data_IF_209325888921
#
_entry.id   IF_209325888921
#
_cell.length_a   1.000
_cell.length_b   1.000
_cell.length_c   1.000
_cell.angle_alpha   90.00
_cell.angle_beta   90.00
_cell.angle_gamma   90.00
#
_symmetry.space_group_name_H-M   'P 1'
#
loop_
_entity.id
_entity.type
_entity.pdbx_description
1 polymer ?
#
# COMPACT_ATOMS: atom_id res chain seq x y z
N UNK A 1 12.17 -2.92 -24.19
CA UNK A 1 12.24 -1.53 -22.90
C UNK A 1 11.59 -1.59 -22.78
N UNK A 2 11.10 -1.65 -21.13
CA UNK A 2 10.49 -1.61 -20.55
C UNK A 2 10.65 -0.04 -19.15
N UNK A 3 9.68 0.75 -20.24
CA UNK A 3 9.98 2.15 -20.06
C UNK A 3 9.61 2.68 -18.47
N UNK A 4 8.88 1.88 -17.36
CA UNK A 4 8.84 2.58 -16.40
C UNK A 4 8.90 1.75 -15.42
N UNK A 5 9.32 0.45 -15.31
CA UNK A 5 9.71 -0.65 -14.10
C UNK A 5 10.96 -1.43 -14.60
N UNK A 6 11.79 -1.78 -13.74
CA UNK A 6 12.43 -2.07 -13.36
C UNK A 6 12.19 -4.01 -13.26
N UNK A 7 11.21 -4.19 -13.29
CA UNK A 7 10.56 -5.82 -13.34
C UNK A 7 9.12 -5.92 -13.63
N UNK A 8 8.62 -7.34 -14.33
CA UNK A 8 7.63 -7.56 -14.93
C UNK A 8 6.98 -9.10 -13.91
N UNK A 9 5.87 -8.82 -13.34
CA UNK A 9 4.99 -10.15 -12.35
C UNK A 9 4.60 -11.08 -13.84
N UNK A 10 4.74 -12.41 -14.09
CA UNK A 10 4.51 -12.67 -15.46
C UNK A 10 3.01 -13.79 -14.32
N UNK A 11 2.10 -13.49 -14.92
CA UNK A 11 0.91 -14.57 -14.10
C UNK A 11 1.10 -15.53 -14.52
N UNK A 12 1.39 -16.56 -13.64
CA UNK A 12 0.88 -18.49 -13.60
C UNK A 12 2.83 -19.02 -13.75
N UNK A 13 3.27 -18.03 -13.47
CA UNK A 13 4.98 -18.44 -14.31
C UNK A 13 5.87 -17.31 -13.56
N UNK A 14 6.06 -16.59 -13.41
CA UNK A 14 7.04 -15.83 -12.34
C UNK A 14 7.59 -14.69 -12.36
N UNK A 15 8.71 -14.09 -12.54
CA UNK A 15 9.48 -12.52 -12.46
C UNK A 15 10.03 -12.72 -13.48
N UNK A 16 10.24 -11.42 -14.13
CA UNK A 16 11.44 -10.85 -15.20
C UNK A 16 11.79 -9.35 -14.40
N UNK A 17 13.17 -9.63 -13.98
CA UNK A 17 13.71 -8.50 -13.98
C UNK A 17 15.07 -7.74 -15.28
N UNK A 18 15.10 -6.35 -15.50
CA UNK A 18 15.80 -5.50 -16.62
C UNK A 18 17.08 -5.09 -15.27
N UNK A 19 18.02 -4.96 -15.74
CA UNK A 19 18.94 -3.73 -15.46
C UNK A 19 20.37 -3.42 -16.17
N UNK A 20 21.13 -2.19 -15.96
CA UNK A 20 22.18 -2.23 -16.70
C UNK A 20 23.14 -3.11 -16.88
N UNK A 21 23.08 -3.85 -16.24
CA UNK A 21 24.21 -5.24 -16.57
C UNK A 21 23.60 -6.39 -15.63
N UNK A 22 24.25 -7.34 -15.57
CA UNK A 22 23.30 -8.84 -14.75
C UNK A 22 23.49 -8.95 -13.79
N UNK A 23 24.05 -8.14 -13.00
CA UNK A 23 24.33 -7.87 -11.38
C UNK A 23 23.56 -7.52 -10.62
N UNK A 24 23.28 -6.23 -11.05
CA UNK A 24 22.05 -5.24 -10.83
C UNK A 24 20.64 -6.06 -11.14
N UNK A 25 20.35 -6.50 -12.18
CA UNK A 25 19.12 -7.20 -12.51
C UNK A 25 19.31 -8.29 -11.76
N UNK A 26 20.17 -9.18 -11.37
CA UNK A 26 19.94 -10.34 -10.41
C UNK A 26 19.82 -9.97 -9.35
N UNK A 27 20.31 -8.44 -8.30
CA UNK A 27 19.77 -7.90 -7.02
C UNK A 27 18.52 -7.57 -6.90
N UNK A 28 18.19 -6.99 -8.24
CA UNK A 28 16.61 -6.68 -8.25
C UNK A 28 15.62 -7.68 -8.34
N UNK A 29 16.08 -8.93 -8.99
CA UNK A 29 15.32 -10.22 -8.72
C UNK A 29 15.12 -10.60 -7.29
N UNK A 30 16.49 -10.63 -6.16
CA UNK A 30 16.26 -10.88 -5.09
C UNK A 30 15.37 -10.36 -3.91
N UNK A 31 15.33 -8.74 -4.39
CA UNK A 31 14.52 -7.80 -3.61
C UNK A 31 12.91 -8.22 -4.16
N UNK A 32 12.64 -8.83 -5.35
CA UNK A 32 11.32 -9.29 -5.28
C UNK A 32 11.00 -10.62 -4.69
N UNK A 33 12.06 -11.29 -4.94
CA UNK A 33 11.89 -12.70 -3.94
C UNK A 33 11.58 -12.45 -2.83
N UNK A 34 12.06 -11.44 -2.28
CA UNK A 34 12.53 -11.30 -0.68
C UNK A 34 11.16 -10.74 -0.46
N UNK A 35 10.80 -9.60 -1.28
CA UNK A 35 9.51 -8.99 -1.06
C UNK A 35 7.88 -9.87 -0.95
N UNK A 36 8.03 -10.89 -2.50
CA UNK A 36 7.04 -11.62 -2.48
C UNK A 36 6.77 -12.52 -1.29
N UNK A 37 7.88 -13.08 -0.51
CA UNK A 37 7.89 -13.82 0.78
C UNK A 37 7.33 -13.29 1.79
N UNK A 38 7.86 -12.23 2.07
CA UNK A 38 7.04 -10.63 3.00
C UNK A 38 5.57 -10.51 3.01
N UNK A 39 5.21 -10.30 1.58
CA UNK A 39 3.80 -10.09 1.29
C UNK A 39 2.85 -11.42 1.86
N UNK A 40 3.57 -12.42 0.96
CA UNK A 40 2.75 -13.89 1.64
C UNK A 40 3.24 -14.24 2.95
N UNK A 41 4.02 -13.91 3.51
CA UNK A 41 3.80 -14.25 5.22
C UNK A 41 2.94 -13.20 5.89
N UNK A 42 3.05 -12.27 5.48
CA UNK A 42 2.20 -11.12 6.40
C UNK A 42 0.57 -11.51 5.93
N UNK A 43 0.27 -11.88 4.34
CA UNK A 43 -1.92 -12.36 3.89
C UNK A 43 -1.59 -13.48 4.90
N UNK A 44 -0.69 -14.82 4.82
CA UNK A 44 -0.67 -15.58 5.53
C UNK A 44 -1.30 -15.41 7.41
N UNK A 45 -0.56 -14.36 7.64
CA UNK A 45 -0.37 -13.70 9.17
C UNK A 45 -2.13 -13.25 9.46
N UNK A 46 -2.61 -12.79 8.50
CA UNK A 46 -3.93 -11.93 8.42
C UNK A 46 -3.53 -10.83 7.41
N UNK A 47 -4.38 -9.39 7.87
CA UNK A 47 -4.37 -8.29 7.14
C UNK A 47 -2.83 -7.46 7.45
N UNK A 48 -2.27 -7.71 6.19
CA UNK A 48 -1.17 -6.49 6.27
C UNK A 48 -1.42 -5.62 6.54
N UNK A 49 -0.33 -4.76 7.40
CA UNK A 49 -0.29 -3.06 7.79
C UNK A 49 0.41 -2.36 6.73
N UNK A 50 -0.26 -2.06 5.71
CA UNK A 50 0.59 -1.23 5.08
C UNK A 50 1.20 0.68 5.36
N UNK A 51 1.78 0.59 4.95
CA UNK A 51 2.20 2.09 5.11
C UNK A 51 1.43 3.40 4.71
N UNK A 52 1.41 3.95 5.87
CA UNK A 52 0.68 5.74 5.31
C UNK A 52 1.33 6.47 4.45
N UNK A 53 0.57 7.04 3.58
CA UNK A 53 1.07 8.44 2.45
C UNK A 53 2.31 8.65 2.81
N UNK A 54 1.75 9.54 4.54
CA UNK A 54 3.14 10.28 4.81
C UNK A 54 4.64 9.80 4.90
N UNK A 55 4.01 8.22 5.53
CA UNK A 55 5.85 7.59 5.62
C UNK A 55 6.13 7.10 4.31
N UNK A 56 5.39 6.76 3.79
CA UNK A 56 5.95 6.73 1.81
C UNK A 56 6.71 8.19 1.48
N UNK A 57 6.09 9.18 1.58
CA UNK A 57 6.53 10.17 1.03
C UNK A 57 7.99 10.68 2.20
N UNK A 58 8.14 10.35 2.90
CA UNK A 58 9.67 10.21 3.71
C UNK A 58 10.48 9.35 2.70
N UNK A 59 9.87 8.17 2.64
CA UNK A 59 10.87 6.86 2.26
C UNK A 59 11.49 7.90 0.92
N UNK A 60 10.33 8.62 -0.10
CA UNK A 60 10.62 8.92 -1.59
C UNK A 60 11.55 10.08 -0.89
N UNK A 61 11.79 10.65 -0.22
CA UNK A 61 12.61 12.01 0.02
C UNK A 61 13.69 11.50 0.50
N UNK A 62 13.63 10.36 1.31
CA UNK A 62 15.43 9.34 1.48
C UNK A 62 15.86 8.97 0.28
N UNK A 63 15.60 8.47 -0.60
CA UNK A 63 15.94 7.70 -1.69
C UNK A 63 17.39 8.32 -2.19
N UNK A 64 17.33 9.88 -2.80
CA UNK A 64 18.44 10.74 -3.07
C UNK A 64 19.57 10.23 -2.17
N UNK A 65 19.57 9.95 -0.67
CA UNK A 65 20.59 9.72 0.00
C UNK A 65 20.95 8.56 0.39
N UNK A 66 20.35 7.35 0.12
CA UNK A 66 21.18 6.02 -0.27
C UNK A 66 21.03 5.39 -2.09
N UNK A 67 21.47 6.48 -2.69
CA UNK A 67 21.72 6.54 -4.23
C UNK A 67 20.73 5.42 -4.86
N UNK A 68 19.40 5.45 -4.19
CA UNK A 68 18.34 4.98 -5.41
C UNK A 68 18.10 5.63 -6.20
N UNK A 69 18.30 5.08 -7.06
CA UNK A 69 17.52 5.60 -8.58
C UNK A 69 16.58 5.00 -8.92
N UNK A 70 14.88 6.43 -9.46
CA UNK A 70 14.06 5.99 -9.75
C UNK A 70 14.25 4.72 -11.26
N UNK A 71 13.52 4.36 -11.57
CA UNK A 71 13.21 3.28 -12.45
C UNK A 71 13.22 4.00 -14.48
N UNK A 72 14.20 3.76 -14.94
CA UNK A 72 13.87 3.92 -16.14
C UNK A 72 12.53 4.80 -16.59
N UNK A 73 12.48 5.98 -17.26
CA UNK A 73 11.43 6.67 -17.22
C UNK A 73 10.34 6.87 -16.33
N UNK A 74 10.78 7.19 -14.87
CA UNK A 74 9.96 8.24 -13.98
C UNK A 74 8.19 7.78 -13.82
N UNK A 75 7.86 6.51 -14.31
CA UNK A 75 6.50 6.47 -14.69
C UNK A 75 5.77 5.15 -13.90
N UNK A 76 6.54 4.81 -12.41
CA UNK A 76 6.10 3.94 -11.14
C UNK A 76 5.02 4.68 -10.73
N UNK A 77 3.82 4.48 -10.78
CA UNK A 77 2.75 5.32 -10.06
C UNK A 77 3.01 4.91 -8.57
N UNK A 78 2.42 5.96 -7.95
CA UNK A 78 2.41 6.18 -6.12
C UNK A 78 2.48 4.63 -5.56
N UNK A 79 3.36 3.48 -4.51
CA UNK A 79 2.66 2.14 -4.25
C UNK A 79 1.13 3.06 -3.21
N UNK A 80 0.65 1.77 -3.27
CA UNK A 80 -0.49 2.33 -2.26
C UNK A 80 -0.60 1.91 -0.76
N UNK A 81 -0.71 2.86 -0.20
CA UNK A 81 -1.18 3.40 0.80
C UNK A 81 -1.88 3.07 1.73
N UNK A 82 -1.94 2.75 3.50
CA UNK A 82 -3.48 2.70 4.04
C UNK A 82 -4.18 3.56 4.12
N UNK A 83 -3.79 4.48 3.51
CA UNK A 83 -5.21 5.67 3.28
C UNK A 83 -4.93 5.92 2.06
N UNK A 84 -4.60 4.92 0.97
CA UNK A 84 -5.14 5.86 -0.21
C UNK A 84 -5.84 4.41 -1.51
N UNK A 85 -7.21 3.82 0.07
CA UNK A 85 -8.33 3.06 -0.48
C UNK A 85 -9.08 4.45 -0.63
N UNK A 86 -10.00 4.06 -0.96
CA UNK A 86 -11.41 4.97 -1.44
C UNK A 86 -12.21 4.50 -0.41
N UNK A 87 -11.77 4.70 0.94
CA UNK A 87 -12.01 5.06 2.11
C UNK A 87 -11.27 5.86 3.24
N UNK A 88 -11.38 7.33 2.27
CA UNK A 88 -11.05 8.31 3.60
C UNK A 88 -12.42 8.78 4.52
N UNK A 89 -13.39 8.34 4.60
CA UNK A 89 -14.36 8.04 5.17
C UNK A 89 -15.63 6.96 5.50
N UNK A 90 -15.12 5.92 6.65
CA UNK A 90 -16.56 5.84 7.59
C UNK A 90 -16.32 5.28 8.76
N UNK A 91 -15.21 4.70 9.29
CA UNK A 91 -14.99 4.26 10.44
C UNK A 91 -14.72 5.61 11.18
N UNK A 92 -16.22 5.28 12.10
CA UNK A 92 -16.20 6.32 13.18
C UNK A 92 -15.92 5.40 14.55
N UNK A 93 -14.84 5.98 15.46
CA UNK A 93 -14.56 5.09 16.21
C UNK A 93 -15.51 5.73 17.61
N UNK A 94 -16.68 5.07 18.35
CA UNK A 94 -17.37 5.31 19.36
C UNK A 94 -17.27 4.79 20.56
N UNK A 95 -17.55 5.12 21.37
CA UNK A 95 -17.48 4.76 22.69
C UNK A 95 -19.15 4.20 22.80
N UNK A 96 -18.99 2.92 23.91
CA UNK A 96 -20.62 2.18 23.96
C UNK A 96 -21.32 2.92 23.86
N UNK A 97 -20.88 4.04 25.54
CA UNK A 97 -22.30 5.22 25.58
C UNK A 97 -22.16 6.17 24.60
N UNK A 98 -22.03 6.96 24.11
CA UNK A 98 -21.61 7.82 22.78
C UNK A 98 -22.94 6.98 21.49
N UNK A 99 -21.92 5.87 21.00
CA UNK A 99 -23.20 4.97 20.63
C UNK A 99 -24.78 4.81 20.76
N UNK A 100 -24.90 4.61 21.90
CA UNK A 100 -26.35 4.56 22.65
C UNK A 100 -26.81 5.42 22.38
N UNK A 101 -26.38 6.94 23.32
CA UNK A 101 -26.75 8.14 22.98
C UNK A 101 -27.36 8.69 21.27
N UNK A 102 -27.03 8.25 20.45
CA UNK A 102 -27.11 8.46 18.86
C UNK A 102 -28.20 7.73 18.43
N UNK A 103 -28.29 6.67 19.09
CA UNK A 103 -29.36 5.48 18.84
C UNK A 103 -30.24 6.28 19.58
N UNK A 104 -30.33 6.41 20.74
CA UNK A 104 -31.25 7.24 21.65
C UNK A 104 -32.18 8.44 20.82
N UNK A 105 -31.20 9.11 20.30
CA UNK A 105 -31.72 10.57 19.42
C UNK A 105 -32.32 10.12 18.25
N UNK A 106 -31.78 9.56 17.51
CA UNK A 106 -32.45 8.84 16.22
C UNK A 106 -33.97 8.42 16.58
N UNK A 107 -34.13 7.57 17.28
CA UNK A 107 -35.83 7.42 18.18
C UNK A 107 -36.37 7.64 18.14
N UNK A 108 -36.20 8.88 18.94
CA UNK A 108 -37.00 10.56 19.16
C UNK A 108 -37.38 10.89 18.19
N UNK A 109 -36.13 10.85 17.19
CA UNK A 109 -36.62 11.74 16.31
C UNK A 109 -37.46 11.25 14.85
N UNK A 110 -37.29 10.19 15.04
CA UNK A 110 -38.49 9.58 14.03
C UNK A 110 -40.18 9.41 14.55
N UNK A 111 -40.03 9.09 16.12
CA UNK A 111 -41.36 9.32 16.90
C UNK A 111 -42.15 10.70 16.94
N UNK A 112 -41.40 11.70 16.50
CA UNK A 112 -41.76 13.01 16.38
C UNK A 112 -42.23 13.33 15.23
N UNK A 113 -41.95 12.49 14.24
CA UNK A 113 -41.83 12.47 12.78
C UNK A 113 -43.75 12.00 12.09
N UNK A 114 -44.13 10.95 13.09
CA UNK A 114 -45.47 10.36 13.00
C UNK A 114 -46.32 11.39 13.70
#
# INVERSE_FOLDING_TARGET
FVPHYDALLLANHGAVTCGPDLLTAFFRMETIEHSAKMTLAAEMAGEPALLSSREVAKLMAARPRYFVAPPPGGGAELPITRDSGENAGDDVTLTRSELDALIDEAVRKDRTRR
#
